data_IF_770653289125
#
_entry.id   IF_770653289125
#
_cell.length_a   1.000
_cell.length_b   1.000
_cell.length_c   1.000
_cell.angle_alpha   90.00
_cell.angle_beta   90.00
_cell.angle_gamma   90.00
#
_symmetry.space_group_name_H-M   'P 1'
#
loop_
_entity.id
_entity.type
_entity.pdbx_description
1 polymer ?
#
# COMPACT_ATOMS: atom_id res chain seq x y z
N UNK A 1 21.64 72.06 40.83
CA UNK A 1 20.95 71.30 39.87
C UNK A 1 21.21 69.92 39.00
N UNK A 2 20.72 68.99 39.14
CA UNK A 2 20.97 67.74 38.81
C UNK A 2 20.36 67.56 37.29
N UNK A 3 21.67 67.24 36.80
CA UNK A 3 21.20 66.54 35.32
C UNK A 3 20.39 65.02 35.11
N UNK A 4 19.05 65.03 35.13
CA UNK A 4 19.17 63.43 35.18
C UNK A 4 19.40 63.39 33.33
N UNK A 5 20.32 62.18 33.04
CA UNK A 5 20.67 61.52 31.80
C UNK A 5 19.81 60.58 31.67
N UNK A 6 18.70 60.03 31.09
CA UNK A 6 17.97 58.91 31.00
C UNK A 6 18.88 58.26 29.27
N UNK A 7 19.75 56.96 30.04
CA UNK A 7 20.29 56.41 29.01
C UNK A 7 18.74 55.28 28.38
N UNK A 8 18.60 55.59 27.24
CA UNK A 8 17.53 54.94 26.33
C UNK A 8 18.38 53.51 25.86
N UNK A 9 18.14 51.79 26.14
CA UNK A 9 18.49 51.07 25.74
C UNK A 9 17.67 50.27 24.74
N UNK A 10 18.10 50.50 23.76
CA UNK A 10 17.60 50.29 22.28
C UNK A 10 17.88 49.07 22.56
N UNK A 11 16.76 48.07 22.70
CA UNK A 11 16.99 46.88 22.96
C UNK A 11 16.80 46.39 21.27
N UNK A 12 17.70 45.63 20.52
CA UNK A 12 17.69 45.03 19.32
C UNK A 12 16.53 43.30 19.89
N UNK A 13 15.62 43.52 18.49
CA UNK A 13 14.69 42.51 18.66
C UNK A 13 15.34 42.01 17.65
N UNK A 14 16.01 40.62 17.93
CA UNK A 14 16.46 39.79 17.17
C UNK A 14 15.41 38.91 16.48
N UNK A 15 14.70 39.74 15.38
CA UNK A 15 13.91 38.05 14.83
C UNK A 15 14.08 36.93 14.52
N UNK A 16 14.06 36.13 15.19
CA UNK A 16 14.34 34.60 14.75
C UNK A 16 13.41 34.34 13.59
N UNK A 17 13.67 34.53 12.61
CA UNK A 17 13.03 33.93 11.50
C UNK A 17 12.84 31.90 11.64
N UNK A 18 12.05 32.07 12.09
CA UNK A 18 11.99 29.96 12.33
C UNK A 18 10.98 29.81 10.84
N UNK A 19 11.95 29.40 9.92
CA UNK A 19 12.25 28.54 8.77
C UNK A 19 11.09 27.37 9.15
N UNK A 20 9.87 27.44 9.02
CA UNK A 20 9.16 26.30 9.07
C UNK A 20 9.49 25.44 7.96
N UNK A 21 10.58 24.32 7.99
CA UNK A 21 10.47 23.27 6.92
C UNK A 21 9.55 22.52 6.98
N UNK A 22 8.15 23.12 6.45
CA UNK A 22 6.74 22.19 6.42
C UNK A 22 6.85 21.60 5.02
N UNK A 23 8.06 21.12 4.28
CA UNK A 23 7.96 20.85 2.71
C UNK A 23 8.17 19.06 2.87
N UNK A 24 8.88 19.17 3.98
CA UNK A 24 9.47 17.05 4.28
C UNK A 24 8.20 16.65 4.20
N UNK A 25 6.91 17.11 5.39
CA UNK A 25 5.67 15.97 5.45
C UNK A 25 4.74 15.61 4.28
N UNK A 26 4.73 16.74 2.96
CA UNK A 26 3.69 16.57 2.16
C UNK A 26 4.46 15.73 1.27
N UNK A 27 5.43 15.30 0.93
CA UNK A 27 5.91 14.36 -0.05
C UNK A 27 6.23 13.03 0.19
N UNK A 28 5.44 12.72 1.70
CA UNK A 28 4.72 11.45 1.98
C UNK A 28 3.93 10.71 1.61
N UNK A 29 2.77 11.58 1.42
CA UNK A 29 1.24 11.63 1.51
C UNK A 29 0.80 11.53 -0.83
N UNK A 30 2.05 11.27 -1.56
CA UNK A 30 2.25 10.92 -2.84
C UNK A 30 2.86 9.74 -3.07
N UNK A 31 2.76 8.61 -2.70
CA UNK A 31 2.74 7.72 -3.11
C UNK A 31 1.49 7.11 -3.95
N UNK A 32 2.58 7.32 -5.42
CA UNK A 32 1.80 7.65 -6.54
C UNK A 32 0.60 6.31 -6.40
N UNK A 33 -0.82 6.09 -7.30
CA UNK A 33 -1.33 5.41 -7.03
C UNK A 33 -1.47 4.38 -7.85
N UNK A 34 -0.69 4.35 -8.71
CA UNK A 34 0.21 3.84 -10.01
C UNK A 34 1.32 2.68 -9.35
N UNK A 35 2.08 3.35 -8.51
CA UNK A 35 3.31 2.85 -7.72
C UNK A 35 2.27 1.33 -6.68
N UNK A 36 1.50 2.04 -6.07
CA UNK A 36 0.94 1.15 -4.94
C UNK A 36 0.09 0.01 -5.96
N UNK A 37 -0.81 0.46 -6.87
CA UNK A 37 -1.60 -0.73 -7.19
C UNK A 37 -0.45 -1.79 -8.13
N UNK A 38 0.84 -1.35 -8.51
CA UNK A 38 1.45 -2.32 -9.48
C UNK A 38 2.38 -3.25 -8.52
N UNK A 39 2.54 -2.45 -6.74
CA UNK A 39 2.91 -3.23 -6.22
C UNK A 39 2.20 -4.45 -5.59
N UNK A 40 0.81 -4.00 -5.03
CA UNK A 40 -0.07 -4.87 -4.65
C UNK A 40 -0.41 -5.53 -5.95
N UNK A 41 -0.52 -5.82 -7.32
CA UNK A 41 -0.62 -6.35 -8.23
C UNK A 41 0.27 -7.71 -7.39
N UNK A 42 1.88 -7.21 -8.30
CA UNK A 42 3.15 -8.19 -7.84
C UNK A 42 3.00 -8.92 -6.63
N UNK A 43 2.63 -8.54 -5.46
CA UNK A 43 2.89 -9.09 -4.32
C UNK A 43 1.78 -10.26 -4.52
N UNK A 44 0.30 -9.72 -4.67
CA UNK A 44 -0.88 -10.90 -5.22
C UNK A 44 -0.77 -11.93 -6.11
N UNK A 45 0.07 -11.70 -7.13
CA UNK A 45 0.78 -12.61 -8.42
C UNK A 45 1.58 -13.50 -7.91
N UNK A 46 2.61 -13.08 -6.58
CA UNK A 46 3.14 -14.29 -5.92
C UNK A 46 2.52 -15.28 -5.20
N UNK A 47 1.30 -15.09 -4.74
CA UNK A 47 0.53 -15.78 -3.75
C UNK A 47 0.13 -16.56 -5.40
N UNK A 48 -0.81 -15.90 -6.43
CA UNK A 48 -1.42 -17.23 -6.98
C UNK A 48 -0.79 -18.01 -7.60
N UNK A 49 0.44 -17.65 -8.32
CA UNK A 49 1.71 -18.57 -8.33
C UNK A 49 1.89 -19.85 -7.31
N UNK A 50 1.98 -19.36 -6.28
CA UNK A 50 2.78 -20.20 -5.17
C UNK A 50 1.39 -20.97 -4.49
N UNK A 51 0.32 -20.72 -4.43
CA UNK A 51 -1.05 -21.49 -4.08
C UNK A 51 -2.37 -21.59 -4.90
N UNK A 52 -2.35 -21.22 -5.14
CA UNK A 52 -3.00 -21.40 -6.87
C UNK A 52 -3.04 -21.97 -7.96
N UNK A 53 -1.55 -21.54 -8.53
CA UNK A 53 -1.50 -22.37 -10.10
C UNK A 53 -0.74 -23.55 -9.65
N UNK A 54 -0.07 -23.86 -8.66
CA UNK A 54 0.32 -25.32 -8.35
C UNK A 54 -0.77 -26.23 -8.69
N UNK A 55 -2.30 -26.30 -8.27
CA UNK A 55 -3.01 -26.86 -8.32
C UNK A 55 -3.80 -26.72 -10.00
N UNK A 56 -4.16 -25.84 -10.51
CA UNK A 56 -4.24 -25.07 -11.55
C UNK A 56 -4.00 -25.65 -12.84
N UNK A 57 -2.51 -25.91 -12.62
CA UNK A 57 -1.53 -26.66 -13.86
C UNK A 57 -2.25 -27.72 -14.02
N UNK A 58 -2.25 -28.38 -13.12
CA UNK A 58 -2.67 -29.85 -13.21
C UNK A 58 -4.32 -30.13 -13.27
N UNK A 59 -5.25 -29.30 -13.10
CA UNK A 59 -6.48 -29.70 -13.08
C UNK A 59 -7.42 -28.62 -13.53
N UNK A 60 -6.85 -27.57 -13.82
CA UNK A 60 -8.01 -26.47 -14.52
C UNK A 60 -7.15 -25.16 -15.37
N UNK A 61 -5.64 -25.64 -16.31
CA UNK A 61 -5.30 -25.20 -17.03
C UNK A 61 -5.77 -23.97 -18.23
N UNK A 62 -7.31 -23.81 -17.93
CA UNK A 62 -7.70 -22.46 -18.45
C UNK A 62 -7.34 -21.21 -17.20
N UNK A 63 -7.62 -21.66 -16.22
CA UNK A 63 -7.40 -20.44 -15.01
C UNK A 63 -6.31 -20.57 -14.64
N UNK A 64 -4.79 -20.65 -15.46
CA UNK A 64 -3.64 -20.46 -14.94
C UNK A 64 -3.75 -18.89 -14.54
N UNK A 65 -3.25 -18.13 -13.54
CA UNK A 65 -3.19 -17.07 -13.47
C UNK A 65 -1.87 -16.36 -14.16
N UNK A 66 -1.82 -15.14 -14.63
CA UNK A 66 -0.50 -14.70 -15.13
C UNK A 66 -0.33 -13.05 -14.58
N UNK A 67 0.53 -12.39 -14.77
CA UNK A 67 0.33 -10.66 -14.54
C UNK A 67 -0.48 -10.59 -15.37
N UNK A 68 -0.65 -10.55 -16.76
CA UNK A 68 -1.41 -10.14 -17.66
C UNK A 68 -2.92 -10.55 -17.46
N UNK A 69 -3.74 -11.39 -17.10
CA UNK A 69 -4.32 -11.91 -16.78
C UNK A 69 -5.63 -12.17 -15.37
N UNK A 70 -4.91 -12.17 -14.20
CA UNK A 70 -5.03 -12.24 -13.08
C UNK A 70 -6.09 -11.06 -12.88
N UNK A 71 -6.23 -9.74 -13.44
CA UNK A 71 -7.46 -8.90 -13.04
C UNK A 71 -8.61 -9.01 -13.81
N UNK A 72 -8.91 -9.65 -14.54
CA UNK A 72 -10.17 -10.46 -15.30
C UNK A 72 -10.57 -11.42 -14.38
N UNK A 73 -9.37 -11.95 -13.44
CA UNK A 73 -10.06 -13.16 -12.44
C UNK A 73 -10.50 -12.53 -11.08
N UNK A 74 -10.26 -11.67 -10.85
CA UNK A 74 -10.27 -10.85 -9.51
C UNK A 74 -11.59 -10.99 -8.85
N UNK A 75 -12.35 -10.88 -9.49
CA UNK A 75 -13.79 -10.78 -9.04
C UNK A 75 -14.07 -12.63 -8.83
N UNK A 76 -13.42 -13.26 -9.75
CA UNK A 76 -13.87 -14.65 -9.19
C UNK A 76 -12.81 -15.09 -8.21
N UNK A 77 -11.74 -14.56 -8.28
CA UNK A 77 -10.89 -15.07 -6.80
C UNK A 77 -11.19 -14.36 -5.59
N UNK A 78 -12.33 -13.14 -5.60
CA UNK A 78 -12.66 -12.61 -4.47
C UNK A 78 -14.09 -13.91 -3.94
N UNK A 79 -14.60 -13.94 -4.97
CA UNK A 79 -15.71 -15.23 -4.67
C UNK A 79 -15.03 -16.43 -3.90
N UNK A 80 -13.98 -16.42 -4.56
CA UNK A 80 -13.44 -18.20 -4.13
C UNK A 80 -12.95 -18.40 -2.94
N UNK A 81 -12.08 -17.18 -2.70
CA UNK A 81 -11.51 -17.37 -1.69
C UNK A 81 -11.88 -16.45 -0.49
N UNK A 82 -12.45 -15.36 -0.49
CA UNK A 82 -13.61 -14.84 0.15
C UNK A 82 -14.57 -15.08 1.07
N UNK A 83 -15.68 -15.32 -0.22
CA UNK A 83 -17.13 -15.58 -0.25
C UNK A 83 -17.00 -17.02 0.00
N UNK A 84 -17.03 -17.52 -0.88
CA UNK A 84 -17.00 -19.31 -0.86
C UNK A 84 -16.46 -19.79 -0.31
N UNK A 85 -15.24 -19.43 0.35
CA UNK A 85 -13.77 -20.63 0.76
C UNK A 85 -13.52 -21.40 0.42
N UNK A 86 -13.52 -21.62 -1.29
CA UNK A 86 -13.41 -23.09 -1.71
C UNK A 86 -12.26 -22.94 -2.06
N UNK A 87 -11.43 -22.00 -2.31
CA UNK A 87 -10.89 -22.07 -2.44
C UNK A 87 -9.30 -21.24 -1.46
N UNK A 88 -8.26 -21.59 -1.31
CA UNK A 88 -7.31 -22.67 -2.03
C UNK A 88 -8.18 -23.81 -1.46
N UNK A 89 -8.21 -25.06 -2.78
CA UNK A 89 -8.60 -26.09 -2.42
C UNK A 89 -7.38 -27.56 -1.95
N UNK A 90 -8.03 -28.19 -1.07
CA UNK A 90 -7.18 -29.06 0.10
C UNK A 90 -6.87 -28.97 1.17
N UNK A 91 -5.33 -29.55 2.02
CA UNK A 91 -5.60 -29.55 3.60
C UNK A 91 -4.09 -29.13 3.60
N UNK A 92 -3.41 -29.09 2.19
CA UNK A 92 -2.40 -29.01 2.04
C UNK A 92 -1.72 -27.00 1.95
N UNK A 93 -2.45 -26.65 1.16
CA UNK A 93 -2.51 -25.80 0.65
C UNK A 93 -3.19 -24.63 1.27
N UNK A 94 -2.71 -23.28 2.28
CA UNK A 94 -3.63 -22.28 3.02
C UNK A 94 -3.01 -21.12 3.18
N UNK A 95 -3.56 -20.08 3.05
CA UNK A 95 -3.28 -18.34 2.95
C UNK A 95 -3.04 -18.25 4.36
N UNK A 96 -2.02 -17.39 4.20
CA UNK A 96 -1.80 -16.95 5.81
C UNK A 96 -2.47 -15.86 5.71
N UNK A 97 -2.98 -15.22 7.11
CA UNK A 97 -3.27 -14.07 7.44
C UNK A 97 -2.63 -12.95 5.96
N UNK A 98 -1.50 -12.88 6.19
CA UNK A 98 -0.51 -11.62 5.25
C UNK A 98 -1.38 -11.73 3.84
N UNK A 99 -0.91 -12.83 3.74
CA UNK A 99 -1.67 -13.56 2.16
C UNK A 99 -2.64 -13.11 1.61
N UNK A 100 -3.74 -13.06 2.55
CA UNK A 100 -4.98 -12.79 2.46
C UNK A 100 -5.19 -11.54 2.52
N UNK A 101 -4.58 -10.43 3.55
CA UNK A 101 -4.60 -9.30 3.29
C UNK A 101 -3.94 -8.59 1.91
N UNK A 102 -2.79 -9.06 1.21
CA UNK A 102 -2.77 -8.80 0.19
C UNK A 102 -3.03 -8.93 -1.28
N UNK A 103 -3.91 -10.45 -0.93
CA UNK A 103 -4.81 -10.66 -2.29
C UNK A 103 -5.90 -9.19 -1.82
N UNK A 104 -6.42 -9.03 -0.79
CA UNK A 104 -7.72 -8.25 -0.99
C UNK A 104 -7.22 -6.82 -1.25
N UNK A 105 -6.28 -6.39 -0.71
CA UNK A 105 -5.16 -5.13 -1.16
C UNK A 105 -5.23 -4.98 -2.78
N UNK A 106 -5.37 -5.98 -3.70
CA UNK A 106 -4.71 -5.90 -4.54
C UNK A 106 -6.23 -6.03 -5.72
N UNK A 107 -7.41 -6.48 -5.08
CA UNK A 107 -8.56 -6.62 -5.59
C UNK A 107 -9.29 -5.45 -5.19
N UNK A 108 -8.94 -4.58 -4.19
CA UNK A 108 -9.57 -3.81 -3.65
C UNK A 108 -8.70 -2.07 -4.79
N UNK A 109 -7.49 -2.30 -4.98
CA UNK A 109 -7.12 -1.27 -5.79
C UNK A 109 -7.35 -1.45 -7.37
N UNK A 110 -8.11 -2.38 -7.72
CA UNK A 110 -8.80 -2.30 -8.90
C UNK A 110 -10.48 -1.91 -9.13
N UNK A 111 -11.09 -1.98 -8.08
CA UNK A 111 -12.29 -0.62 -8.36
C UNK A 111 -11.99 0.80 -8.39
#
# INVERSE_FOLDING_TARGET
MKVFILLLNFGALSFFSLSSSSDAALKLDRVDSTTYQNTAKAEAFKILQAKCNICHVKRNRRKIFTLDNMNGFATQINTQVFIKKRMPKGKDIKLTQKEYQQLSNWINSLK
#
